data_IF_586007554367
#
_entry.id   IF_586007554367
#
_cell.length_a   1.000
_cell.length_b   1.000
_cell.length_c   1.000
_cell.angle_alpha   90.00
_cell.angle_beta   90.00
_cell.angle_gamma   90.00
#
_symmetry.space_group_name_H-M   'P 1'
#
loop_
_entity.id
_entity.type
_entity.pdbx_description
1 polymer ?
#
# COMPACT_ATOMS: atom_id res chain seq x y z
N UNK A 1 57.01 -11.43 -17.64
CA UNK A 1 56.43 -10.95 -16.03
C UNK A 1 55.42 -10.26 -16.02
N UNK A 2 55.83 -9.15 -16.18
CA UNK A 2 54.60 -7.99 -16.17
C UNK A 2 53.13 -8.67 -16.71
N UNK A 3 52.71 -9.80 -17.44
CA UNK A 3 51.47 -9.68 -17.90
C UNK A 3 50.67 -10.73 -17.05
N UNK A 4 51.61 -11.29 -16.12
CA UNK A 4 51.08 -12.67 -15.23
C UNK A 4 50.94 -11.66 -13.83
N UNK A 5 51.29 -10.63 -13.55
CA UNK A 5 51.06 -10.21 -11.94
C UNK A 5 49.63 -9.63 -12.65
N UNK A 6 49.55 -8.41 -13.85
CA UNK A 6 48.20 -8.18 -14.14
C UNK A 6 47.11 -9.39 -14.37
N UNK A 7 47.18 -10.43 -14.95
CA UNK A 7 45.93 -11.34 -15.15
C UNK A 7 45.65 -11.73 -13.56
N UNK A 8 46.58 -11.67 -12.30
CA UNK A 8 46.73 -12.21 -11.17
C UNK A 8 45.79 -11.07 -10.64
N UNK A 9 45.66 -10.09 -10.38
CA UNK A 9 45.08 -8.50 -10.27
C UNK A 9 43.46 -8.37 -10.86
N UNK A 10 43.57 -8.74 -12.28
CA UNK A 10 41.70 -8.89 -12.78
C UNK A 10 41.42 -10.06 -12.14
N UNK A 11 42.01 -11.25 -11.84
CA UNK A 11 41.53 -12.33 -11.38
C UNK A 11 40.98 -11.84 -9.81
N UNK A 12 41.80 -11.17 -9.08
CA UNK A 12 40.98 -10.84 -7.26
C UNK A 12 39.90 -9.69 -7.81
N UNK A 13 40.29 -9.17 -8.83
CA UNK A 13 39.00 -7.77 -9.22
C UNK A 13 37.60 -8.56 -8.94
N UNK A 14 37.70 -9.87 -10.10
CA UNK A 14 35.99 -10.79 -10.57
C UNK A 14 35.84 -12.04 -8.91
N UNK A 15 37.05 -11.95 -8.09
CA UNK A 15 36.97 -12.89 -6.95
C UNK A 15 36.36 -11.85 -6.29
N UNK A 16 36.58 -10.50 -6.09
CA UNK A 16 36.41 -9.85 -4.87
C UNK A 16 35.39 -8.97 -5.09
N UNK A 17 34.19 -8.83 -6.38
CA UNK A 17 33.05 -8.84 -6.81
C UNK A 17 32.16 -9.44 -5.84
N UNK A 18 32.03 -9.29 -4.64
CA UNK A 18 31.05 -9.52 -3.77
C UNK A 18 29.84 -10.06 -4.08
N UNK A 19 29.56 -11.37 -3.50
CA UNK A 19 28.22 -11.58 -3.50
C UNK A 19 27.55 -10.40 -2.74
N UNK A 20 26.87 -9.67 -3.35
CA UNK A 20 25.94 -8.80 -2.68
C UNK A 20 24.66 -9.28 -3.39
N UNK A 21 24.00 -9.64 -2.04
CA UNK A 21 23.06 -10.97 -1.70
C UNK A 21 21.73 -9.35 -2.13
N UNK A 22 20.97 -9.67 -2.91
CA UNK A 22 19.68 -8.61 -3.27
C UNK A 22 19.19 -7.84 -1.74
N UNK A 23 19.37 -7.03 -1.11
CA UNK A 23 19.05 -6.82 0.09
C UNK A 23 17.55 -5.88 -0.56
N UNK A 24 16.52 -6.69 -0.04
CA UNK A 24 15.35 -6.27 0.35
C UNK A 24 15.73 -4.92 1.13
N UNK A 25 14.55 -4.12 0.16
CA UNK A 25 14.18 -2.58 0.53
C UNK A 25 13.32 -2.69 1.93
N UNK A 26 13.43 -1.47 2.63
CA UNK A 26 12.49 -1.32 3.97
C UNK A 26 11.09 -1.42 3.46
N UNK A 27 10.74 -0.97 2.31
CA UNK A 27 9.87 -1.34 2.03
C UNK A 27 9.03 -2.46 1.41
N UNK A 28 10.15 -3.03 0.99
CA UNK A 28 9.83 -4.47 1.00
C UNK A 28 9.30 -5.11 1.99
N UNK A 29 10.14 -5.51 2.92
CA UNK A 29 9.78 -5.78 4.01
C UNK A 29 8.97 -5.78 4.71
N UNK A 30 8.42 -4.09 4.91
CA UNK A 30 6.93 -3.35 5.36
C UNK A 30 5.99 -4.00 4.70
N UNK A 31 5.79 -4.60 3.40
CA UNK A 31 4.81 -5.15 2.42
C UNK A 31 5.27 -6.70 2.88
N UNK A 32 6.04 -7.00 2.91
CA UNK A 32 5.93 -8.65 3.50
C UNK A 32 5.57 -8.93 4.67
N UNK A 33 5.94 -8.30 5.60
CA UNK A 33 5.52 -8.04 6.99
C UNK A 33 3.64 -8.03 6.97
N UNK A 34 3.07 -6.79 6.31
CA UNK A 34 1.63 -6.99 6.42
C UNK A 34 0.67 -8.38 5.25
N UNK A 35 1.60 -8.51 4.61
CA UNK A 35 1.12 -9.82 3.74
C UNK A 35 1.25 -10.61 4.40
N UNK A 36 2.12 -11.33 5.46
CA UNK A 36 2.45 -12.63 6.40
C UNK A 36 1.08 -12.89 7.53
N UNK A 37 1.00 -11.31 7.72
CA UNK A 37 0.17 -10.91 8.74
C UNK A 37 -0.86 -10.94 9.08
N UNK A 38 -1.81 -10.49 7.32
CA UNK A 38 -3.28 -10.70 6.86
C UNK A 38 -3.31 -12.78 6.92
N UNK A 39 -2.15 -13.68 6.76
CA UNK A 39 -2.13 -14.84 6.48
C UNK A 39 -1.78 -15.62 7.56
N UNK A 40 -1.68 -14.68 8.72
CA UNK A 40 -1.29 -15.68 10.32
C UNK A 40 -2.49 -15.79 10.54
N UNK A 41 -2.34 -17.07 11.73
CA UNK A 41 -3.36 -17.42 12.49
C UNK A 41 -4.16 -16.61 13.45
N UNK A 42 -3.19 -15.77 14.04
CA UNK A 42 -3.90 -14.43 14.97
C UNK A 42 -4.88 -13.91 13.96
N UNK A 43 -4.56 -13.22 12.91
CA UNK A 43 -5.50 -12.46 12.05
C UNK A 43 -6.59 -13.35 11.62
N UNK A 44 -7.04 -14.69 11.24
CA UNK A 44 -7.68 -15.77 10.48
C UNK A 44 -8.67 -15.85 12.01
N UNK A 45 -8.26 -15.75 13.31
CA UNK A 45 -9.06 -16.04 14.39
C UNK A 45 -9.95 -14.43 14.72
N UNK A 46 -9.28 -13.35 13.74
CA UNK A 46 -10.27 -12.17 14.42
C UNK A 46 -10.79 -12.31 13.11
N UNK A 47 -11.11 -12.37 11.82
CA UNK A 47 -11.91 -12.55 10.79
C UNK A 47 -13.18 -13.47 11.17
N UNK A 48 -13.34 -14.15 12.84
CA UNK A 48 -14.57 -14.82 12.25
C UNK A 48 -15.15 -13.76 13.39
N UNK A 49 -14.81 -13.12 14.19
CA UNK A 49 -15.84 -12.52 15.75
C UNK A 49 -15.24 -10.78 15.31
N UNK A 50 -14.58 -9.95 14.28
CA UNK A 50 -14.56 -8.86 14.15
C UNK A 50 -15.28 -8.46 12.78
N UNK A 51 -15.55 -7.20 12.23
CA UNK A 51 -16.54 -6.65 11.62
C UNK A 51 -15.29 -6.07 10.40
N UNK A 52 -15.17 -6.00 9.13
CA UNK A 52 -14.08 -5.23 8.17
C UNK A 52 -13.78 -4.26 8.75
N UNK A 53 -14.35 -3.06 9.18
CA UNK A 53 -13.92 -2.12 10.06
C UNK A 53 -12.63 -1.72 11.03
N UNK A 54 -13.05 -3.13 11.66
CA UNK A 54 -12.22 -3.39 13.02
C UNK A 54 -11.30 -4.28 12.05
N UNK A 55 -11.24 -4.99 11.10
CA UNK A 55 -10.09 -5.51 10.69
C UNK A 55 -8.86 -4.74 10.08
N UNK A 56 -9.26 -3.29 9.43
CA UNK A 56 -8.43 -2.20 9.29
C UNK A 56 -7.87 -1.30 10.20
N UNK A 57 -8.28 -1.71 11.37
CA UNK A 57 -7.80 -1.52 12.32
C UNK A 57 -7.19 -2.09 12.65
N UNK A 58 -6.89 -3.61 12.95
CA UNK A 58 -5.66 -4.46 12.92
C UNK A 58 -4.54 -4.39 12.07
N UNK A 59 -4.84 -4.42 10.96
CA UNK A 59 -3.87 -3.99 9.84
C UNK A 59 -3.01 -2.83 10.14
N UNK A 60 -3.51 -1.61 10.72
CA UNK A 60 -2.98 -0.12 10.30
C UNK A 60 -2.43 -0.64 11.61
N UNK A 61 -2.54 -1.17 13.13
CA UNK A 61 -2.04 -0.73 13.86
C UNK A 61 -0.93 -1.97 14.26
N UNK A 62 -1.16 -3.20 13.90
CA UNK A 62 0.19 -3.88 13.22
C UNK A 62 1.33 -3.46 12.69
N UNK A 63 0.94 -2.79 11.45
CA UNK A 63 1.50 -2.15 10.56
C UNK A 63 2.74 -1.02 11.32
N UNK A 64 1.68 -0.27 11.64
CA UNK A 64 2.36 1.34 12.71
C UNK A 64 3.57 0.35 13.77
N UNK A 65 2.77 -0.34 14.57
CA UNK A 65 4.12 -1.34 15.39
C UNK A 65 5.20 -1.83 14.72
N UNK A 66 4.99 -2.78 13.79
CA UNK A 66 6.36 -2.63 12.52
C UNK A 66 7.33 -1.61 12.40
N UNK A 67 6.80 -0.28 11.91
CA UNK A 67 7.15 0.59 11.59
C UNK A 67 7.60 1.80 13.02
N UNK A 68 7.67 0.80 14.41
CA UNK A 68 8.09 1.66 15.46
C UNK A 68 7.42 2.73 15.33
N UNK A 69 6.04 2.90 15.44
CA UNK A 69 5.06 4.44 15.41
C UNK A 69 5.25 5.14 14.21
N UNK A 70 6.12 4.95 13.46
CA UNK A 70 6.32 6.06 12.34
C UNK A 70 5.08 5.47 11.16
N UNK A 71 3.87 7.10 11.31
CA UNK A 71 2.68 7.14 10.83
C UNK A 71 2.91 6.97 9.23
N UNK A 72 3.61 8.10 9.04
CA UNK A 72 3.99 8.06 7.53
C UNK A 72 4.41 6.75 6.78
N UNK A 73 5.23 6.24 7.36
CA UNK A 73 6.11 4.37 7.07
C UNK A 73 5.01 3.58 7.06
N UNK A 74 3.86 3.96 8.02
CA UNK A 74 3.10 2.45 8.19
C UNK A 74 1.86 2.76 6.73
N UNK A 75 1.52 4.21 6.85
CA UNK A 75 0.63 4.44 5.63
C UNK A 75 1.09 4.27 3.72
N UNK A 76 2.37 4.15 4.14
CA UNK A 76 3.28 4.02 2.62
C UNK A 76 3.42 2.63 2.85
N UNK A 77 3.40 2.02 3.23
CA UNK A 77 3.51 0.37 3.32
C UNK A 77 2.06 -0.15 2.72
N UNK A 78 1.22 0.35 3.74
CA UNK A 78 -0.16 0.18 3.57
C UNK A 78 -0.77 0.21 2.55
N UNK A 79 -0.51 1.26 1.77
CA UNK A 79 -0.87 1.95 0.85
C UNK A 79 -0.89 0.74 -0.30
N UNK A 80 0.91 0.34 -0.41
CA UNK A 80 1.43 -0.84 -1.55
C UNK A 80 0.86 -2.44 -0.73
N UNK A 81 0.75 -2.87 0.36
CA UNK A 81 0.65 -3.59 0.67
C UNK A 81 -0.79 -4.42 0.25
N UNK A 82 -1.66 -3.07 0.67
CA UNK A 82 -2.91 -3.48 0.27
C UNK A 82 -4.06 -3.49 -1.42
N UNK A 83 -3.06 -2.76 -2.33
CA UNK A 83 -2.99 -3.00 -3.74
C UNK A 83 -3.52 -4.85 -3.97
N UNK A 84 -4.33 -4.63 -4.76
CA UNK A 84 -4.50 -6.05 -5.35
C UNK A 84 -4.74 -5.90 -6.97
N UNK A 85 -3.32 -5.16 -7.47
CA UNK A 85 -3.08 -5.21 -9.22
C UNK A 85 -1.68 -5.68 -8.70
N UNK A 86 -0.91 -6.36 -9.26
CA UNK A 86 0.23 -6.95 -9.04
C UNK A 86 1.28 -5.90 -9.97
N UNK A 87 0.63 -6.24 -11.08
CA UNK A 87 1.67 -5.11 -12.52
C UNK A 87 0.70 -4.27 -13.10
N UNK A 88 1.22 -2.78 -13.38
CA UNK A 88 0.73 -1.83 -13.93
C UNK A 88 1.47 -1.31 -15.40
N UNK A 89 0.43 -1.15 -16.18
CA UNK A 89 1.30 -1.06 -17.30
C UNK A 89 0.92 0.84 -17.38
N UNK A 90 2.84 1.08 -17.66
CA UNK A 90 3.13 2.34 -17.54
C UNK A 90 3.58 2.39 -19.14
N UNK A 91 2.76 3.38 -19.34
CA UNK A 91 2.90 4.35 -20.88
C UNK A 91 3.74 5.51 -21.38
N UNK A 92 5.05 5.12 -21.29
CA UNK A 92 5.89 6.24 -21.44
C UNK A 92 5.71 6.89 -23.36
N UNK A 93 5.97 7.77 -23.37
CA UNK A 93 5.54 8.59 -24.60
C UNK A 93 6.53 8.31 -25.48
N UNK A 94 7.68 7.69 -25.31
CA UNK A 94 8.88 7.67 -26.58
C UNK A 94 9.04 5.50 -25.96
N UNK A 95 9.03 5.50 -24.87
CA UNK A 95 9.49 4.09 -24.50
C UNK A 95 8.24 2.89 -25.22
N UNK A 96 7.14 3.79 -25.03
CA UNK A 96 5.89 2.67 -25.04
C UNK A 96 5.52 2.33 -23.87
N UNK A 97 4.11 1.07 -23.85
CA UNK A 97 4.09 0.99 -22.65
C UNK A 97 5.35 -0.45 -22.27
N UNK A 98 5.76 0.28 -20.73
CA UNK A 98 5.84 -0.71 -19.70
C UNK A 98 5.24 -1.53 -18.62
N UNK A 99 5.58 -2.50 -18.68
CA UNK A 99 4.62 -3.64 -17.57
C UNK A 99 5.65 -3.55 -16.29
N UNK A 100 5.35 -2.20 -14.98
CA UNK A 100 6.17 -2.69 -14.08
C UNK A 100 5.39 -2.88 -12.63
N UNK A 101 6.05 -4.01 -11.85
CA UNK A 101 5.48 -4.84 -10.57
C UNK A 101 5.57 -4.23 -9.93
N UNK A 102 3.86 -3.75 -9.42
CA UNK A 102 3.84 -2.71 -8.04
C UNK A 102 4.04 -2.75 -7.27
N UNK A 103 4.46 -4.51 -7.03
CA UNK A 103 4.39 -5.05 -5.43
C UNK A 103 5.16 -6.30 -5.79
N UNK A 104 6.45 -6.36 -4.63
CA UNK A 104 7.50 -7.08 -5.39
C UNK A 104 7.12 -8.33 -4.18
N UNK A 105 6.38 -8.59 -3.56
CA UNK A 105 6.27 -9.68 -3.19
C UNK A 105 6.13 -11.37 -3.79
N UNK A 106 6.56 -12.40 -3.78
CA UNK A 106 5.95 -13.59 -4.14
C UNK A 106 4.44 -13.72 -4.83
N UNK A 107 4.01 -14.41 -6.04
CA UNK A 107 2.71 -14.27 -6.39
C UNK A 107 2.02 -14.89 -5.29
N UNK A 108 2.25 -16.01 -4.80
CA UNK A 108 1.53 -17.23 -3.63
C UNK A 108 1.03 -16.79 -2.76
N UNK A 109 2.13 -15.52 -1.90
CA UNK A 109 1.44 -14.32 -1.28
C UNK A 109 0.38 -13.67 -1.20
N UNK A 110 0.90 -13.09 -2.47
CA UNK A 110 0.01 -11.74 -2.94
C UNK A 110 -1.55 -12.57 -3.14
N UNK A 111 -1.94 -13.24 -3.72
CA UNK A 111 -2.92 -13.90 -4.35
C UNK A 111 -3.21 -14.40 -3.16
N UNK A 112 -2.85 -15.16 -2.21
CA UNK A 112 -3.23 -15.24 -0.69
C UNK A 112 -3.89 -14.55 0.04
N UNK A 113 -2.92 -13.22 -0.07
CA UNK A 113 -3.44 -12.39 1.06
C UNK A 113 -4.56 -11.60 0.68
N UNK A 114 -4.95 -11.41 -0.72
CA UNK A 114 -5.57 -10.50 -1.14
C UNK A 114 -6.95 -11.77 -1.11
N UNK A 115 -7.00 -12.75 -0.92
CA UNK A 115 -8.51 -13.61 -0.53
C UNK A 115 -8.83 -13.22 1.06
N UNK A 116 -8.36 -12.89 1.78
CA UNK A 116 -8.37 -12.53 3.49
C UNK A 116 -8.65 -11.11 3.45
N UNK A 117 -8.35 -10.59 2.50
CA UNK A 117 -8.61 -8.63 2.52
C UNK A 117 -9.86 -8.05 2.67
N UNK A 118 -10.29 -7.26 4.16
CA UNK A 118 -11.68 -6.34 4.12
C UNK A 118 -11.95 -6.18 3.14
N UNK A 119 -13.37 -6.42 3.23
CA UNK A 119 -14.13 -6.43 1.63
C UNK A 119 -15.63 -5.47 1.68
N UNK A 120 -16.15 -5.30 2.98
CA UNK A 120 -16.71 -4.70 3.61
C UNK A 120 -16.71 -2.82 4.36
N UNK A 121 -15.94 -2.47 3.51
CA UNK A 121 -15.55 -0.97 3.86
C UNK A 121 -16.63 -0.03 4.28
N UNK A 122 -17.78 -0.35 3.17
CA UNK A 122 -19.16 0.84 3.31
C UNK A 122 -19.98 -0.40 3.50
N UNK A 123 -21.01 0.22 4.40
CA UNK A 123 -22.46 0.29 4.51
C UNK A 123 -22.79 -1.09 3.18
N UNK A 124 -22.99 -0.53 1.57
CA UNK A 124 -23.52 -0.80 0.43
C UNK A 124 -22.67 -1.58 0.05
N UNK A 125 -21.35 -2.19 0.78
CA UNK A 125 -20.60 -3.23 0.04
C UNK A 125 -21.15 -3.98 -0.85
N UNK A 126 -20.37 -4.40 -1.93
CA UNK A 126 -20.82 -5.40 -2.74
C UNK A 126 -20.94 -6.86 -1.88
N UNK A 127 -21.81 -7.98 -1.83
CA UNK A 127 -21.39 -9.17 -1.26
C UNK A 127 -20.40 -10.03 -1.77
N UNK A 128 -20.06 -9.96 -3.17
CA UNK A 128 -19.38 -10.74 -3.40
C UNK A 128 -17.82 -10.77 -2.99
N UNK A 129 -17.21 -11.80 -3.66
CA UNK A 129 -15.58 -12.13 -3.19
C UNK A 129 -14.54 -11.07 -3.23
N UNK A 130 -15.48 -9.79 -4.18
CA UNK A 130 -13.97 -8.76 -4.32
C UNK A 130 -14.58 -7.45 -3.14
N UNK A 131 -15.96 -7.14 -3.14
CA UNK A 131 -16.43 -6.28 -2.34
C UNK A 131 -15.39 -4.67 -2.50
N UNK A 132 -15.00 -4.37 -1.70
CA UNK A 132 -14.30 -2.80 -1.76
C UNK A 132 -13.40 -3.28 -1.33
N UNK A 133 -12.39 -4.39 -1.39
CA UNK A 133 -11.06 -4.40 -0.78
C UNK A 133 -10.06 -3.25 -1.13
N UNK A 134 -10.19 -3.07 -2.77
CA UNK A 134 -8.99 -2.06 -3.85
C UNK A 134 -9.23 -0.76 -2.94
N UNK A 135 -10.35 -0.27 -2.49
CA UNK A 135 -10.62 0.86 -1.69
C UNK A 135 -9.52 0.95 -0.54
N UNK A 136 -9.29 -0.22 -0.02
CA UNK A 136 -8.26 0.34 1.35
C UNK A 136 -6.81 0.63 0.56
N UNK A 137 -6.37 0.51 -0.51
CA UNK A 137 -5.05 1.25 -1.44
C UNK A 137 -5.33 2.05 -1.14
N UNK A 138 -6.74 3.07 -1.91
CA UNK A 138 -6.65 4.01 -2.23
C UNK A 138 -7.16 4.80 -0.84
N UNK A 139 -7.54 4.37 0.18
CA UNK A 139 -7.45 5.33 1.73
C UNK A 139 -6.57 5.06 2.27
N UNK A 140 -5.60 4.55 2.17
CA UNK A 140 -3.85 4.34 2.66
C UNK A 140 -3.40 5.01 2.02
N UNK A 141 -3.30 5.49 0.87
CA UNK A 141 -3.33 6.28 -0.09
C UNK A 141 -3.32 7.68 -0.20
N UNK A 142 -4.39 8.10 0.04
CA UNK A 142 -4.71 9.31 0.14
C UNK A 142 -4.47 10.19 1.56
N UNK A 143 -4.40 9.09 2.71
CA UNK A 143 -3.68 9.27 3.81
C UNK A 143 -2.46 9.59 4.24
N UNK A 144 -1.84 8.83 3.08
CA UNK A 144 -0.34 9.43 3.37
C UNK A 144 -0.04 10.57 2.27
N UNK A 145 -0.57 11.04 1.30
CA UNK A 145 -0.76 12.17 0.71
C UNK A 145 -0.49 13.00 2.36
N UNK A 146 -2.39 13.20 2.37
CA UNK A 146 -2.79 13.85 2.79
C UNK A 146 -1.69 14.38 4.24
N UNK A 147 -1.24 13.32 5.13
CA UNK A 147 -0.35 13.36 5.99
C UNK A 147 0.88 14.32 5.61
N UNK A 148 1.66 14.20 4.55
CA UNK A 148 2.75 14.73 4.37
C UNK A 148 2.57 16.42 3.92
N UNK A 149 1.31 16.54 2.85
CA UNK A 149 1.00 17.79 2.20
C UNK A 149 1.17 19.00 3.24
N UNK A 150 1.72 19.06 4.43
CA UNK A 150 1.89 20.45 5.08
C UNK A 150 3.79 20.56 4.81
N UNK A 151 4.51 19.79 4.18
CA UNK A 151 5.92 19.96 3.78
C UNK A 151 5.98 20.34 2.50
N UNK A 152 5.94 21.77 2.34
CA UNK A 152 6.13 22.59 1.27
C UNK A 152 7.86 21.62 0.30
N UNK A 153 7.94 21.23 -0.58
CA UNK A 153 9.23 20.63 -1.04
C UNK A 153 9.56 19.14 -0.82
N UNK A 154 9.20 17.94 -2.08
CA UNK A 154 9.20 17.17 -2.55
C UNK A 154 8.57 16.86 -3.96
N UNK A 155 9.23 17.76 -5.17
CA UNK A 155 8.37 17.34 -5.96
C UNK A 155 9.22 16.36 -7.20
N UNK A 156 10.28 15.51 -7.06
CA UNK A 156 10.16 14.68 -7.79
C UNK A 156 10.01 12.84 -7.67
N UNK A 157 9.67 12.85 -6.03
CA UNK A 157 9.70 11.50 -5.77
C UNK A 157 7.86 11.14 -5.26
N UNK A 158 7.21 12.33 -4.88
CA UNK A 158 5.98 12.77 -4.59
C UNK A 158 5.27 12.84 -6.38
N UNK A 159 5.75 13.43 -7.28
CA UNK A 159 5.33 13.38 -8.22
C UNK A 159 5.65 12.30 -9.16
N UNK A 160 6.65 11.15 -8.83
CA UNK A 160 6.31 9.47 -9.67
C UNK A 160 5.34 8.88 -8.76
N UNK A 161 5.33 9.24 -7.36
CA UNK A 161 4.07 8.26 -6.52
C UNK A 161 2.74 8.64 -7.01
N UNK A 162 1.84 10.31 -7.02
CA UNK A 162 1.05 10.81 -7.78
C UNK A 162 0.77 10.39 -9.47
N UNK A 163 2.06 10.13 -9.60
CA UNK A 163 1.84 9.56 -11.56
C UNK A 163 1.36 8.30 -11.60
N UNK A 164 2.11 7.40 -10.69
CA UNK A 164 2.13 5.94 -10.66
C UNK A 164 0.50 5.34 -9.99
N UNK A 165 -0.05 6.39 -9.28
CA UNK A 165 -1.03 6.65 -8.31
C UNK A 165 -2.14 6.63 -9.54
N UNK A 166 -2.13 8.12 -10.33
CA UNK A 166 -2.94 8.16 -11.18
C UNK A 166 -3.19 7.11 -12.26
N UNK A 167 -1.88 6.77 -12.32
CA UNK A 167 -1.90 5.28 -13.56
C UNK A 167 -2.76 4.36 -13.38
N UNK A 168 -2.55 3.88 -12.07
CA UNK A 168 -3.10 2.35 -11.26
C UNK A 168 -4.69 2.85 -11.79
N UNK A 169 -5.31 3.85 -11.13
CA UNK A 169 -6.41 4.38 -11.06
C UNK A 169 -7.03 5.16 -12.12
N UNK A 170 -6.39 5.54 -13.15
CA UNK A 170 -6.83 6.06 -14.75
C UNK A 170 -7.04 4.80 -15.64
N UNK A 171 -6.37 3.96 -15.12
CA UNK A 171 -6.80 2.30 -15.64
C UNK A 171 -8.22 2.32 -15.02
N UNK A 172 -8.99 2.86 -14.57
CA UNK A 172 -10.34 2.64 -14.01
C UNK A 172 -10.75 3.82 -15.09
N UNK A 173 -11.20 3.92 -16.55
CA UNK A 173 -11.68 5.15 -17.12
C UNK A 173 -13.10 5.45 -16.63
N UNK A 174 -13.43 5.43 -15.83
CA UNK A 174 -14.93 5.86 -15.30
C UNK A 174 -14.62 6.43 -13.41
N UNK A 175 -14.96 7.51 -13.43
CA UNK A 175 -15.32 7.66 -12.46
C UNK A 175 -15.99 7.24 -11.33
N UNK A 176 -15.35 6.69 -10.02
CA UNK A 176 -16.08 5.50 -9.28
C UNK A 176 -16.10 6.63 -8.22
N UNK A 177 -17.47 7.02 -8.09
CA UNK A 177 -17.56 7.63 -6.68
C UNK A 177 -17.17 7.01 -5.28
N UNK A 178 -17.40 6.00 -5.27
CA UNK A 178 -16.77 4.76 -4.19
C UNK A 178 -15.41 5.48 -4.45
N UNK A 179 -14.43 5.21 -5.02
CA UNK A 179 -13.12 5.71 -5.19
C UNK A 179 -12.76 7.29 -4.34
N UNK A 180 -13.55 8.47 -5.24
CA UNK A 180 -13.83 9.59 -4.99
C UNK A 180 -13.85 9.37 -3.17
N UNK A 181 -15.05 8.91 -3.02
CA UNK A 181 -15.54 9.08 -1.28
C UNK A 181 -14.49 8.18 -0.29
N UNK A 182 -13.27 7.23 -0.99
CA UNK A 182 -12.91 6.65 0.00
C UNK A 182 -11.34 7.35 -0.04
N UNK A 183 -10.96 8.15 -1.39
CA UNK A 183 -9.76 8.94 -1.21
C UNK A 183 -10.19 9.67 -0.40
N UNK A 184 -11.13 10.77 -0.15
CA UNK A 184 -11.92 11.77 0.16
C UNK A 184 -11.77 11.51 1.87
N UNK A 185 -12.12 9.83 2.65
CA UNK A 185 -11.81 9.63 3.74
C UNK A 185 -10.22 9.09 4.12
N UNK A 186 -9.71 8.95 3.08
CA UNK A 186 -8.36 8.88 3.70
C UNK A 186 -7.59 10.00 3.87
N UNK A 187 -7.92 11.26 3.10
CA UNK A 187 -7.18 12.64 3.15
C UNK A 187 -7.77 13.09 4.40
N UNK A 188 -9.18 12.74 4.99
CA UNK A 188 -9.51 13.18 6.47
C UNK A 188 -9.00 12.61 7.48
N UNK A 189 -8.26 11.23 7.28
CA UNK A 189 -8.04 9.90 8.37
C UNK A 189 -6.41 10.82 8.34
N UNK A 190 -5.73 11.32 7.08
CA UNK A 190 -4.16 11.88 6.69
C UNK A 190 -4.05 13.06 7.93
N UNK A 191 -5.36 13.85 7.63
CA UNK A 191 -5.26 14.93 8.05
C UNK A 191 -5.40 15.46 10.33
N UNK A 192 -6.18 14.29 10.27
CA UNK A 192 -6.32 13.73 11.31
C UNK A 192 -5.14 13.28 12.01
N UNK A 193 -4.81 12.56 11.88
CA UNK A 193 -3.60 11.89 12.36
C UNK A 193 -2.49 12.95 12.41
N UNK A 194 -2.29 14.18 12.35
CA UNK A 194 -1.19 15.69 12.40
C UNK A 194 -1.44 15.92 13.90
N UNK A 195 -3.14 16.01 14.25
CA UNK A 195 -3.51 16.06 15.55
C UNK A 195 -3.52 15.38 16.33
N UNK A 196 -4.28 14.21 16.47
CA UNK A 196 -3.99 12.79 17.01
C UNK A 196 -3.81 11.78 16.26
N UNK A 197 -2.51 11.12 16.95
CA UNK A 197 -1.83 10.39 16.57
C UNK A 197 -2.67 8.75 16.77
N UNK A 198 -3.77 8.65 17.65
CA UNK A 198 -4.11 7.35 18.17
C UNK A 198 -5.40 7.46 17.66
N UNK A 199 -5.97 8.21 16.00
CA UNK A 199 -7.25 7.89 15.48
C UNK A 199 -7.11 6.63 14.34
N UNK A 200 -7.93 5.88 14.58
CA UNK A 200 -7.92 4.63 13.97
C UNK A 200 -8.86 4.68 12.35
N UNK A 201 -8.40 4.44 11.77
CA UNK A 201 -8.81 4.10 10.05
C UNK A 201 -10.63 3.71 10.50
N UNK A 202 -10.91 3.19 10.89
CA UNK A 202 -12.77 2.76 11.29
C UNK A 202 -13.72 3.87 11.97
N UNK A 203 -12.45 5.14 12.22
CA UNK A 203 -13.73 6.01 12.91
C UNK A 203 -13.78 6.78 12.10
N UNK A 204 -12.57 7.14 11.14
CA UNK A 204 -13.20 7.83 9.63
C UNK A 204 -14.06 7.43 8.43
N UNK A 205 -13.88 5.90 8.32
CA UNK A 205 -14.71 5.10 7.41
C UNK A 205 -16.04 5.18 7.68
N UNK A 206 -16.14 5.19 9.43
CA UNK A 206 -17.81 5.08 9.66
C UNK A 206 -18.55 6.26 9.10
N UNK A 207 -17.79 7.53 8.70
CA UNK A 207 -18.72 8.41 8.65
C UNK A 207 -19.50 8.92 7.60
N UNK A 208 -18.85 7.54 6.11
CA UNK A 208 -19.57 7.91 5.33
C UNK A 208 -20.91 6.83 5.58
N UNK A 209 -21.11 5.62 6.18
CA UNK A 209 -22.08 5.36 6.40
C UNK A 209 -23.33 6.41 7.19
N UNK A 210 -22.66 7.38 8.37
CA UNK A 210 -23.89 8.50 9.20
C UNK A 210 -24.22 9.10 8.49
N UNK A 211 -23.14 10.10 6.75
CA UNK A 211 -23.77 10.63 6.01
C UNK A 211 -24.61 9.81 5.02
N UNK A 212 -24.26 8.71 4.74
CA UNK A 212 -25.78 7.90 3.92
C UNK A 212 -27.09 8.15 4.45
N UNK A 213 -27.05 7.56 5.64
CA UNK A 213 -28.27 7.52 5.89
C UNK A 213 -29.13 9.24 6.81
N UNK A 214 -27.78 9.92 6.54
CA UNK A 214 -28.35 11.30 7.02
C UNK A 214 -28.79 12.09 5.81
N UNK A 215 -28.82 11.28 4.41
CA UNK A 215 -29.02 12.27 3.50
C UNK A 215 -29.95 11.69 2.58
N UNK A 216 -30.37 10.39 3.08
CA UNK A 216 -31.34 9.16 2.23
C UNK A 216 -32.27 9.01 2.70
N UNK A 217 -32.53 9.95 4.17
CA UNK A 217 -33.69 9.89 4.97
C UNK A 217 -34.66 10.79 4.49
#
# INVERSE_FOLDING_TARGET
MKNKFLILLLSLFFISSNQNFPQKSKLFNAIEFTSNYILSKEYYNNLKNKFDLQLIDLIYNNQLKHQKMDIKEALLSLTFALVQVRVVSINFPILGTINYPLVSVNDSLFELKNKFLPKQVFWDSNLNDFGDKDKLSHFFGSAFISYNSNIFDFGDLIGYFIEVFEEVFQIQSSIDKRDMMTNYLGNIFGDLLKYNKNILPSQVLITNTLIYFNYNL
#
